data_IF_664172684595
#
_entry.id   IF_664172684595
#
_cell.length_a   1.000
_cell.length_b   1.000
_cell.length_c   1.000
_cell.angle_alpha   90.00
_cell.angle_beta   90.00
_cell.angle_gamma   90.00
#
_symmetry.space_group_name_H-M   'P 1'
#
loop_
_entity.id
_entity.type
_entity.pdbx_description
1 polymer ?
#
# COMPACT_ATOMS: atom_id res chain seq x y z
N UNK A 1 9.55 20.93 -4.33
CA UNK A 1 10.24 19.96 -4.89
C UNK A 1 9.69 19.40 -5.77
N UNK A 2 9.86 18.72 -7.04
CA UNK A 2 9.20 18.82 -8.59
C UNK A 2 9.11 17.35 -8.13
N UNK A 3 7.78 16.58 -8.65
CA UNK A 3 7.39 15.13 -8.77
C UNK A 3 8.55 14.40 -9.98
N UNK A 4 8.96 13.73 -9.56
CA UNK A 4 9.66 12.85 -10.96
C UNK A 4 8.76 12.62 -11.88
N UNK A 5 8.91 12.54 -13.28
CA UNK A 5 7.83 12.14 -14.39
C UNK A 5 7.77 10.53 -14.29
N UNK A 6 6.35 10.34 -14.81
CA UNK A 6 5.99 8.90 -14.45
C UNK A 6 4.88 8.92 -15.85
N UNK A 7 4.82 7.80 -16.23
CA UNK A 7 3.74 7.19 -17.16
C UNK A 7 2.19 6.56 -16.13
N UNK A 8 1.20 7.38 -16.71
CA UNK A 8 0.06 7.12 -15.69
C UNK A 8 -1.16 6.39 -16.72
N UNK A 9 -1.23 5.24 -16.37
CA UNK A 9 -1.86 3.89 -16.40
C UNK A 9 -3.37 4.28 -16.35
N UNK A 10 -4.35 4.19 -16.41
CA UNK A 10 -6.20 4.77 -15.60
C UNK A 10 -6.88 3.31 -16.60
N UNK A 11 -6.89 1.89 -15.94
CA UNK A 11 -7.57 0.64 -16.23
C UNK A 11 -9.11 1.53 -16.09
N UNK A 12 -9.84 0.56 -16.83
CA UNK A 12 -11.32 0.70 -16.34
C UNK A 12 -11.99 -0.46 -15.62
N UNK A 13 -10.93 -1.49 -15.37
CA UNK A 13 -11.66 -2.85 -14.68
C UNK A 13 -10.18 -3.53 -14.51
N UNK A 14 -10.70 -4.43 -13.61
CA UNK A 14 -9.80 -5.28 -12.33
C UNK A 14 -8.90 -6.03 -13.77
N UNK A 15 -9.47 -6.64 -14.23
CA UNK A 15 -8.74 -7.73 -15.34
C UNK A 15 -7.76 -6.68 -16.36
N UNK A 16 -8.19 -5.28 -16.38
CA UNK A 16 -7.41 -4.50 -17.74
C UNK A 16 -6.60 -4.50 -16.48
N UNK A 17 -6.52 -4.20 -15.42
CA UNK A 17 -5.37 -3.54 -14.14
C UNK A 17 -4.24 -4.69 -14.22
N UNK A 18 -4.60 -6.02 -14.36
CA UNK A 18 -4.13 -7.08 -14.58
C UNK A 18 -3.29 -7.42 -15.41
N UNK A 19 -3.33 -6.76 -16.80
CA UNK A 19 -3.21 -7.03 -17.62
C UNK A 19 -1.94 -6.46 -17.67
N UNK A 20 -2.11 -4.97 -17.79
CA UNK A 20 -1.21 -3.62 -17.60
C UNK A 20 0.41 -4.37 -16.52
N UNK A 21 -0.29 -4.47 -15.59
CA UNK A 21 1.01 -4.96 -14.18
C UNK A 21 1.49 -6.38 -14.58
N UNK A 22 0.92 -7.39 -15.42
CA UNK A 22 1.36 -8.10 -16.11
C UNK A 22 2.61 -8.01 -16.96
N UNK A 23 2.18 -7.38 -17.93
CA UNK A 23 2.65 -7.34 -19.05
C UNK A 23 4.16 -6.10 -18.49
N UNK A 24 4.46 -5.48 -17.66
CA UNK A 24 5.57 -4.44 -16.88
C UNK A 24 6.24 -5.78 -16.46
N UNK A 25 5.85 -6.94 -15.57
CA UNK A 25 6.35 -7.80 -14.86
C UNK A 25 7.27 -8.62 -16.32
N UNK A 26 6.27 -9.26 -17.16
CA UNK A 26 7.01 -9.30 -18.26
C UNK A 26 7.92 -9.09 -18.47
N UNK A 27 8.59 -7.92 -18.70
CA UNK A 27 9.20 -6.84 -19.06
C UNK A 27 10.39 -6.56 -18.37
N UNK A 28 10.19 -6.80 -17.60
CA UNK A 28 10.90 -6.59 -16.33
C UNK A 28 10.88 -4.72 -16.20
N UNK A 29 9.53 -4.21 -15.68
CA UNK A 29 9.63 -2.95 -15.69
C UNK A 29 8.83 -2.54 -14.85
N UNK A 30 9.47 -1.39 -13.64
CA UNK A 30 9.03 -0.84 -12.76
C UNK A 30 7.55 -0.22 -12.51
N UNK A 31 6.66 -0.69 -11.98
CA UNK A 31 5.41 0.35 -12.01
C UNK A 31 5.08 0.46 -10.27
N UNK A 32 4.59 1.32 -10.03
CA UNK A 32 3.76 1.25 -8.72
C UNK A 32 1.88 1.21 -8.66
N UNK A 33 1.37 1.24 -8.07
CA UNK A 33 -0.28 1.03 -7.93
C UNK A 33 -0.51 2.42 -6.74
N UNK A 34 -1.63 3.10 -7.60
CA UNK A 34 -2.02 4.05 -7.06
C UNK A 34 -3.40 4.18 -6.69
N UNK A 35 -3.66 4.28 -5.42
CA UNK A 35 -5.45 4.61 -5.23
C UNK A 35 -5.53 6.18 -4.49
N UNK A 36 -6.01 5.89 -3.46
CA UNK A 36 -5.65 7.84 -3.26
C UNK A 36 -4.47 8.49 -3.38
N UNK A 37 -3.44 8.19 -3.61
CA UNK A 37 -2.11 8.99 -3.59
C UNK A 37 -1.98 9.61 -2.45
N UNK A 38 -2.55 9.61 -1.13
CA UNK A 38 -1.81 10.22 -0.04
C UNK A 38 -0.79 9.78 0.71
N UNK A 39 -0.11 8.67 0.43
CA UNK A 39 1.41 8.24 0.53
C UNK A 39 2.16 7.95 -0.89
N UNK A 40 1.95 7.42 -1.84
CA UNK A 40 2.26 7.54 -2.90
C UNK A 40 3.01 8.97 -3.62
N UNK A 41 2.63 9.52 -3.41
CA UNK A 41 2.72 10.92 -4.25
C UNK A 41 3.60 12.36 -3.45
N UNK A 42 3.64 12.13 -2.25
CA UNK A 42 4.61 12.56 -0.87
C UNK A 42 5.59 11.83 -1.07
N UNK A 43 5.85 10.74 -1.29
CA UNK A 43 7.12 9.92 -1.25
C UNK A 43 7.79 9.95 -2.79
N UNK A 44 7.11 10.10 -3.43
CA UNK A 44 7.31 11.01 -5.19
C UNK A 44 7.75 12.43 -4.66
N UNK A 45 7.55 13.14 -4.18
CA UNK A 45 7.77 14.29 -3.97
C UNK A 45 9.41 14.31 -2.98
N UNK A 46 9.69 13.50 -2.22
CA UNK A 46 10.80 13.08 -1.69
C UNK A 46 11.77 12.17 -2.70
N UNK A 47 11.62 11.85 -3.36
CA UNK A 47 12.12 10.74 -4.26
C UNK A 47 12.67 9.37 -3.67
N UNK A 48 11.63 9.26 -2.53
CA UNK A 48 11.74 7.38 -2.16
C UNK A 48 10.56 6.76 -3.64
N UNK A 49 11.91 5.47 -3.31
CA UNK A 49 11.44 4.24 -4.37
C UNK A 49 10.84 4.83 -5.48
N UNK A 50 10.40 5.57 -6.39
CA UNK A 50 9.81 6.36 -7.26
C UNK A 50 9.83 5.42 -8.48
N UNK A 51 8.73 5.30 -8.97
CA UNK A 51 8.77 3.66 -10.82
C UNK A 51 8.66 5.08 -11.91
N UNK A 52 8.90 4.54 -12.86
CA UNK A 52 8.44 5.55 -14.00
C UNK A 52 7.37 4.90 -14.53
N UNK A 53 6.67 3.83 -13.71
CA UNK A 53 5.22 3.51 -14.46
C UNK A 53 4.24 3.85 -13.30
N UNK A 54 3.02 4.11 -13.32
CA UNK A 54 2.35 4.04 -12.39
C UNK A 54 0.67 3.42 -12.83
N UNK A 55 0.20 2.61 -12.33
CA UNK A 55 -1.61 2.21 -12.97
C UNK A 55 -2.11 2.73 -11.40
N UNK A 56 -3.33 3.36 -11.94
CA UNK A 56 -4.30 4.11 -11.22
C UNK A 56 -5.44 3.41 -10.86
N UNK A 57 -5.99 2.97 -9.87
CA UNK A 57 -7.29 2.11 -9.85
C UNK A 57 -8.65 3.02 -9.47
N UNK A 58 -8.23 4.33 -9.77
CA UNK A 58 -9.21 5.53 -9.78
C UNK A 58 -10.75 5.02 -10.58
N UNK A 59 -10.27 4.72 -11.76
CA UNK A 59 -11.39 4.55 -12.99
C UNK A 59 -12.03 3.30 -12.60
N UNK A 60 -11.85 2.34 -11.50
CA UNK A 60 -12.57 0.90 -11.48
C UNK A 60 -13.75 0.48 -10.59
N UNK A 61 -14.76 0.96 -11.17
CA UNK A 61 -16.02 1.33 -10.64
C UNK A 61 -16.36 0.23 -9.31
N UNK A 62 -16.02 -1.35 -9.31
CA UNK A 62 -16.28 -2.00 -8.75
C UNK A 62 -15.47 -2.61 -7.53
N UNK A 63 -14.52 -1.13 -7.29
CA UNK A 63 -13.46 -1.29 -6.00
C UNK A 63 -13.99 -0.37 -5.44
N UNK A 64 -15.16 0.61 -5.57
CA UNK A 64 -15.71 1.46 -4.67
C UNK A 64 -16.90 1.15 -3.93
N UNK A 65 -17.26 -0.59 -3.98
CA UNK A 65 -18.60 -1.22 -3.69
C UNK A 65 -18.32 -1.01 -1.66
N UNK A 66 -19.53 -0.47 -1.34
CA UNK A 66 -19.68 -0.41 0.20
C UNK A 66 -21.04 -0.48 0.62
N UNK A 67 -21.19 -1.85 1.20
CA UNK A 67 -22.77 -2.43 1.89
C UNK A 67 -21.90 -3.21 2.93
N UNK A 68 -22.92 -3.75 3.82
CA UNK A 68 -22.72 -4.46 4.62
C UNK A 68 -21.63 -5.28 4.93
N UNK A 69 -21.29 -6.23 3.98
CA UNK A 69 -20.40 -7.30 4.13
C UNK A 69 -19.44 -6.70 3.24
N UNK A 70 -19.44 -6.00 2.20
CA UNK A 70 -18.06 -5.74 1.61
C UNK A 70 -17.83 -4.69 1.67
N UNK A 71 -16.64 -4.31 1.49
CA UNK A 71 -15.28 -2.09 2.17
C UNK A 71 -14.68 -2.93 0.62
N UNK A 72 -15.14 -1.96 -0.55
CA UNK A 72 -14.01 -2.09 -2.08
C UNK A 72 -12.51 -1.19 -1.27
N UNK A 73 -11.36 -1.66 -2.35
CA UNK A 73 -10.06 -1.21 -2.01
C UNK A 73 -10.15 0.78 -1.93
N UNK A 74 -10.90 0.90 -3.28
CA UNK A 74 -11.24 2.56 -3.02
C UNK A 74 -12.22 3.18 -2.81
N UNK A 75 -13.13 2.44 -1.93
CA UNK A 75 -13.72 3.51 -0.44
C UNK A 75 -12.72 4.23 -0.33
N UNK A 76 -13.35 5.28 0.36
CA UNK A 76 -12.76 6.63 0.85
C UNK A 76 -12.60 6.31 2.03
N UNK A 77 -11.62 6.88 2.95
CA UNK A 77 -11.61 6.74 4.65
C UNK A 77 -12.81 7.44 5.10
N UNK A 78 -12.99 8.89 4.53
CA UNK A 78 -14.62 9.74 4.32
C UNK A 78 -15.88 9.09 4.42
N UNK A 79 -15.94 8.50 3.60
CA UNK A 79 -17.12 7.82 2.84
C UNK A 79 -17.12 6.63 4.36
N UNK A 80 -16.20 5.61 4.20
CA UNK A 80 -16.26 4.83 5.63
C UNK A 80 -16.86 5.25 6.93
N UNK A 81 -16.13 6.15 7.06
CA UNK A 81 -16.39 6.35 8.32
C UNK A 81 -18.11 7.76 8.70
N UNK A 82 -18.69 7.73 7.47
CA UNK A 82 -19.79 8.38 7.12
C UNK A 82 -21.17 7.32 7.22
N UNK A 83 -20.58 6.09 6.62
CA UNK A 83 -21.64 5.19 6.02
C UNK A 83 -22.68 4.60 7.11
N UNK A 84 -23.41 4.24 6.86
CA UNK A 84 -24.87 3.48 7.86
C UNK A 84 -24.45 2.19 7.48
N UNK A 85 -23.45 2.06 6.38
CA UNK A 85 -23.25 0.08 6.27
C UNK A 85 -22.37 -0.40 7.06
N UNK A 86 -21.17 0.82 7.55
CA UNK A 86 -20.21 0.81 8.24
C UNK A 86 -20.30 0.22 9.60
N UNK A 87 -19.60 -1.17 10.18
CA UNK A 87 -19.33 -1.21 11.53
C UNK A 87 -19.04 0.22 12.78
N UNK A 88 -19.57 0.35 13.78
CA UNK A 88 -19.13 1.44 14.82
C UNK A 88 -17.79 1.51 14.86
N UNK A 89 -17.48 0.46 14.97
CA UNK A 89 -15.66 0.27 15.21
C UNK A 89 -14.73 0.72 14.44
N UNK A 90 -15.01 0.93 13.15
CA UNK A 90 -14.79 0.41 11.83
C UNK A 90 -14.56 2.48 11.55
N UNK A 91 -15.74 2.86 12.00
CA UNK A 91 -16.39 4.15 11.68
C UNK A 91 -15.19 4.58 12.61
N UNK A 92 -15.44 4.49 14.16
CA UNK A 92 -14.23 5.06 14.91
C UNK A 92 -12.96 5.41 14.38
N UNK A 93 -12.47 3.75 14.18
CA UNK A 93 -11.16 4.01 13.64
C UNK A 93 -10.87 4.70 12.42
N UNK A 94 -11.58 5.20 11.47
CA UNK A 94 -11.63 5.51 10.20
C UNK A 94 -11.58 6.90 10.57
N UNK A 95 -12.63 7.46 11.24
CA UNK A 95 -12.28 8.71 11.55
C UNK A 95 -11.31 9.35 12.67
N UNK A 96 -10.30 8.25 13.07
CA UNK A 96 -9.14 9.18 13.82
C UNK A 96 -7.90 8.73 13.18
N UNK A 97 -7.98 8.07 11.52
CA UNK A 97 -7.13 8.43 10.47
C UNK A 97 -6.64 10.05 9.79
N UNK A 98 -5.42 10.25 10.37
CA UNK A 98 -4.99 11.76 9.47
C UNK A 98 -5.89 12.70 9.99
N UNK A 99 -5.87 13.78 8.56
CA UNK A 99 -6.71 14.95 8.85
C UNK A 99 -8.12 14.63 7.68
N UNK A 100 -8.77 15.71 7.82
CA UNK A 100 -10.01 15.53 7.30
C UNK A 100 -9.88 15.58 5.77
N UNK A 101 -9.10 16.19 5.44
CA UNK A 101 -8.91 16.06 3.87
C UNK A 101 -8.27 14.90 3.44
N UNK A 102 -6.93 14.28 4.13
CA UNK A 102 -6.38 13.31 3.95
C UNK A 102 -7.48 12.33 3.41
N UNK A 103 -8.47 12.03 4.35
CA UNK A 103 -9.35 10.79 4.47
C UNK A 103 -9.82 10.96 3.43
N UNK A 104 -10.74 12.32 2.61
CA UNK A 104 -11.12 12.65 1.62
C UNK A 104 -10.64 12.11 0.39
N UNK A 105 -9.43 11.54 0.06
CA UNK A 105 -8.67 10.97 -0.85
C UNK A 105 -7.95 9.66 -0.23
N UNK A 106 -7.62 9.91 0.58
CA UNK A 106 -7.26 8.39 1.24
C UNK A 106 -7.84 6.91 1.44
N UNK A 107 -7.86 5.84 0.85
CA UNK A 107 -8.57 4.94 0.97
C UNK A 107 -8.45 3.60 1.73
N UNK A 108 -9.50 2.69 2.01
CA UNK A 108 -8.96 1.59 2.79
C UNK A 108 -7.97 0.84 2.02
N UNK A 109 -7.78 0.21 0.65
CA UNK A 109 -6.76 -0.63 -0.18
C UNK A 109 -5.54 0.10 0.24
N UNK A 110 -5.66 1.14 -0.41
CA UNK A 110 -4.17 2.56 0.53
C UNK A 110 -3.89 2.46 1.78
N UNK A 111 -4.70 2.09 2.80
CA UNK A 111 -4.36 2.42 3.95
C UNK A 111 -4.08 1.00 4.56
N UNK A 112 -4.99 -0.16 4.15
CA UNK A 112 -4.33 -1.77 3.85
C UNK A 112 -2.66 -2.03 3.83
N UNK A 113 -2.65 -1.67 2.19
CA UNK A 113 -1.73 -2.24 2.00
C UNK A 113 -0.32 -0.96 2.08
N UNK A 114 -0.20 -0.06 3.10
CA UNK A 114 0.40 0.67 3.32
C UNK A 114 2.10 -0.07 3.77
N UNK A 115 3.13 0.64 3.13
CA UNK A 115 4.25 -0.18 3.43
C UNK A 115 4.90 0.69 4.62
N UNK A 116 5.51 -0.71 5.25
CA UNK A 116 6.33 -0.75 6.50
C UNK A 116 6.86 0.40 6.80
N UNK A 117 7.10 1.01 7.63
CA UNK A 117 8.01 2.93 8.17
C UNK A 117 9.18 2.77 8.91
N UNK A 118 10.64 2.76 8.33
CA UNK A 118 11.61 2.90 8.98
C UNK A 118 12.37 3.94 8.94
N UNK A 119 12.99 5.08 9.76
CA UNK A 119 13.75 5.75 9.63
C UNK A 119 15.02 5.91 8.21
N UNK A 120 15.35 4.85 8.24
CA UNK A 120 16.50 4.40 7.59
C UNK A 120 16.13 3.71 6.49
N UNK A 121 14.95 3.67 6.19
CA UNK A 121 14.84 3.11 4.48
C UNK A 121 13.68 4.44 3.54
N UNK A 122 12.67 5.09 4.68
CA UNK A 122 11.99 5.88 4.07
C UNK A 122 12.96 7.06 3.78
N UNK A 123 13.80 7.36 3.08
CA UNK A 123 15.02 8.01 2.64
C UNK A 123 15.32 7.87 1.30
N UNK A 124 15.60 9.43 0.67
CA UNK A 124 15.95 9.11 -1.25
C UNK A 124 17.03 8.15 -1.12
N UNK A 125 16.91 7.68 -2.37
CA UNK A 125 18.17 6.63 -2.70
C UNK A 125 19.37 7.29 -2.65
N UNK A 126 19.65 8.53 -2.99
CA UNK A 126 20.62 8.84 -2.75
C UNK A 126 21.66 8.85 -1.46
N UNK A 127 20.65 9.22 -0.57
CA UNK A 127 20.69 9.28 0.78
C UNK A 127 21.17 8.01 1.92
N UNK A 128 20.15 6.85 0.87
CA UNK A 128 20.49 5.37 1.75
C UNK A 128 21.77 5.14 0.61
N UNK A 129 22.01 5.19 -0.16
CA UNK A 129 23.75 4.91 -1.36
C UNK A 129 24.90 4.81 -0.24
N UNK A 130 24.68 6.44 0.18
CA UNK A 130 25.29 7.30 0.70
C UNK A 130 25.69 6.82 2.34
N UNK A 131 24.97 5.62 2.59
CA UNK A 131 25.05 5.36 3.96
C UNK A 131 25.68 3.38 4.21
N UNK A 132 25.64 2.80 2.39
CA UNK A 132 25.42 1.72 2.32
C UNK A 132 24.64 1.19 2.69
N UNK A 133 23.39 1.35 2.27
CA UNK A 133 21.84 1.12 2.45
C UNK A 133 21.41 0.01 3.79
N UNK A 134 19.90 -0.32 3.60
CA UNK A 134 19.90 -1.42 4.47
C UNK A 134 19.04 -2.07 4.05
N UNK A 135 19.05 -3.48 5.14
CA UNK A 135 18.74 -5.03 4.56
C UNK A 135 17.55 -5.16 3.07
N UNK A 136 16.53 -4.00 3.54
CA UNK A 136 15.58 -3.51 3.33
C UNK A 136 15.60 -2.86 1.73
N UNK A 137 16.71 -2.90 1.08
CA UNK A 137 17.06 -2.26 0.05
C UNK A 137 16.32 -3.26 -1.30
N UNK A 138 16.39 -2.59 -2.65
CA UNK A 138 15.81 -3.37 -3.63
C UNK A 138 17.09 -3.53 -4.69
N UNK A 139 18.52 -3.41 -3.81
CA UNK A 139 19.44 -3.72 -4.44
C UNK A 139 20.08 -5.22 -3.51
N UNK A 140 21.46 -5.70 -4.50
CA UNK A 140 21.98 -6.99 -4.14
C UNK A 140 23.15 -6.73 -3.12
N UNK A 141 22.78 -5.63 -1.94
CA UNK A 141 23.72 -5.21 -1.00
C UNK A 141 23.18 -6.17 0.03
N UNK A 142 24.94 -7.04 0.63
CA UNK A 142 24.43 -7.38 1.58
C UNK A 142 24.18 -6.55 2.71
N UNK A 143 23.76 -5.62 2.65
CA UNK A 143 23.95 -4.50 3.91
C UNK A 143 22.90 -4.94 5.15
N UNK A 144 23.95 -4.59 6.37
CA UNK A 144 22.88 -4.90 7.88
C UNK A 144 21.62 -3.92 8.13
N UNK A 145 20.79 -4.37 8.90
CA UNK A 145 19.64 -3.50 9.69
C UNK A 145 20.36 -2.34 10.65
N UNK A 146 20.04 -1.16 9.92
CA UNK A 146 20.56 -0.29 10.71
C UNK A 146 20.15 -0.02 12.02
N UNK A 147 18.84 -0.31 12.31
CA UNK A 147 18.31 -0.23 13.59
C UNK A 147 18.73 -1.59 14.44
N UNK A 148 18.33 -2.81 14.28
CA UNK A 148 19.13 -3.40 14.72
C UNK A 148 20.50 -4.03 14.87
N UNK A 149 21.71 -4.00 15.47
CA UNK A 149 23.18 -4.62 14.83
C UNK A 149 22.84 -6.02 14.98
N UNK A 150 23.29 -6.94 13.97
CA UNK A 150 23.10 -7.97 13.64
C UNK A 150 22.27 -8.68 13.43
N UNK A 151 21.14 -8.04 12.84
CA UNK A 151 19.90 -8.31 12.98
C UNK A 151 20.13 -9.61 11.85
N UNK A 152 19.07 -10.48 12.02
CA UNK A 152 18.82 -11.69 11.43
C UNK A 152 18.41 -11.03 9.96
N UNK A 153 17.51 -12.04 8.03
CA UNK A 153 17.04 -11.50 7.42
C UNK A 153 15.90 -10.79 7.36
N UNK A 154 15.10 -10.85 8.99
CA UNK A 154 13.88 -10.69 8.98
C UNK A 154 14.06 -8.79 8.77
N UNK A 155 13.07 -7.84 8.08
CA UNK A 155 12.90 -6.59 8.96
C UNK A 155 12.04 -6.15 9.42
N UNK A 156 12.77 -5.21 10.31
CA UNK A 156 11.70 -4.77 11.95
C UNK A 156 10.96 -3.44 11.40
N UNK A 157 10.73 -3.45 10.26
CA UNK A 157 9.84 -1.94 9.82
C UNK A 157 9.00 -2.53 10.71
N UNK A 158 8.35 -0.64 10.90
CA UNK A 158 7.01 -0.51 11.71
C UNK A 158 5.77 -0.85 10.86
N UNK A 159 4.72 -1.94 10.34
CA UNK A 159 3.37 -2.02 9.78
C UNK A 159 2.61 -1.16 10.43
N UNK A 160 2.07 0.35 9.81
CA UNK A 160 1.25 1.11 10.60
C UNK A 160 -0.24 1.92 9.65
N UNK A 161 -0.39 1.27 9.49
CA UNK A 161 -2.03 1.37 8.98
C UNK A 161 -2.88 0.88 10.00
N UNK A 162 -3.98 2.24 10.13
CA UNK A 162 -4.56 2.54 11.40
C UNK A 162 -6.11 1.22 11.17
N UNK A 163 -6.19 1.11 9.92
CA UNK A 163 -7.38 0.18 9.36
C UNK A 163 -7.38 -1.20 10.64
N UNK A 164 -6.29 -1.62 9.91
CA UNK A 164 -5.79 -3.10 9.92
C UNK A 164 -6.17 -3.54 11.46
N UNK A 165 -5.62 -3.11 12.59
CA UNK A 165 -6.11 -3.87 13.67
C UNK A 165 -7.89 -4.05 14.03
N UNK A 166 -8.27 -2.78 13.83
CA UNK A 166 -9.80 -2.91 14.24
C UNK A 166 -10.66 -4.04 12.91
N UNK A 167 -9.75 -4.04 12.03
CA UNK A 167 -10.65 -5.36 10.79
C UNK A 167 -9.78 -6.51 11.15
N UNK A 168 -8.25 -7.32 11.49
CA UNK A 168 -8.06 -8.00 12.35
C UNK A 168 -9.06 -8.15 13.50
N UNK A 169 -9.46 -7.92 14.24
CA UNK A 169 -10.80 -7.99 15.88
C UNK A 169 -12.05 -8.03 15.35
N UNK A 170 -12.53 -7.77 14.11
CA UNK A 170 -13.45 -8.11 13.26
C UNK A 170 -13.36 -9.89 12.49
N UNK A 171 -12.17 -10.21 12.67
CA UNK A 171 -11.88 -11.29 11.52
C UNK A 171 -12.53 -10.90 10.14
N UNK A 172 -11.76 -9.64 9.91
CA UNK A 172 -11.97 -9.27 8.52
C UNK A 172 -11.49 -10.35 7.24
N UNK A 173 -11.97 -10.65 6.17
CA UNK A 173 -11.05 -11.43 5.35
C UNK A 173 -11.02 -10.43 4.09
N UNK A 174 -9.60 -10.73 3.22
CA UNK A 174 -9.01 -10.02 2.24
C UNK A 174 -9.50 -10.71 0.79
N UNK A 175 -10.03 -9.89 -0.12
CA UNK A 175 -10.38 -10.69 -1.53
C UNK A 175 -8.75 -9.80 -2.02
N UNK A 176 -8.26 -10.54 -2.53
CA UNK A 176 -7.11 -10.83 -4.05
C UNK A 176 -7.72 -10.98 -5.33
N UNK A 177 -7.03 -10.17 -6.34
CA UNK A 177 -7.23 -10.50 -7.33
C UNK A 177 -6.27 -10.21 -8.09
N UNK A 178 -5.70 -11.34 -9.30
CA UNK A 178 -3.88 -11.07 -9.63
C UNK A 178 -4.42 -12.24 -10.61
N UNK A 179 -3.14 -12.44 -11.81
CA UNK A 179 -3.04 -13.23 -13.15
C UNK A 179 -3.59 -14.48 -12.96
N UNK A 180 -3.45 -15.52 -11.38
CA UNK A 180 -3.51 -16.30 -11.36
C UNK A 180 -5.33 -16.47 -10.72
N UNK A 181 -6.10 -15.40 -10.87
CA UNK A 181 -7.28 -15.51 -10.27
C UNK A 181 -7.42 -15.11 -9.11
N UNK A 182 -8.41 -15.43 -8.39
CA UNK A 182 -8.84 -14.58 -6.79
C UNK A 182 -8.68 -15.29 -6.33
N UNK A 183 -8.38 -14.75 -4.84
CA UNK A 183 -8.31 -15.73 -3.72
C UNK A 183 -9.04 -15.42 -2.15
N UNK A 184 -9.79 -15.58 -1.72
CA UNK A 184 -9.75 -14.84 -0.37
C UNK A 184 -9.49 -15.75 0.84
N UNK A 185 -8.85 -14.87 1.73
CA UNK A 185 -7.93 -15.18 2.69
C UNK A 185 -8.27 -14.63 4.30
N UNK A 186 -8.33 -15.09 5.45
CA UNK A 186 -7.95 -14.31 6.48
C UNK A 186 -7.38 -12.70 6.25
N UNK A 187 -7.45 -11.64 6.90
CA UNK A 187 -6.59 -11.07 6.57
C UNK A 187 -5.47 -10.69 7.87
N UNK A 188 -5.50 -11.31 8.69
CA UNK A 188 -4.61 -12.20 9.44
C UNK A 188 -3.44 -12.83 8.72
N UNK A 189 -3.18 -13.52 7.63
CA UNK A 189 -2.70 -14.11 7.20
C UNK A 189 -2.20 -13.18 6.18
N UNK A 190 -2.55 -11.87 5.65
CA UNK A 190 -2.21 -11.00 4.49
C UNK A 190 -0.41 -10.55 4.97
N UNK A 191 -0.67 -10.65 6.50
CA UNK A 191 0.59 -10.07 6.95
C UNK A 191 1.55 -10.78 7.44
N UNK A 192 3.17 -10.81 7.00
CA UNK A 192 4.13 -11.75 7.34
C UNK A 192 4.93 -10.65 8.65
N UNK A 193 5.92 -11.12 9.66
CA UNK A 193 6.62 -10.71 10.73
C UNK A 193 7.88 -9.90 9.79
N UNK A 194 7.91 -10.01 8.82
CA UNK A 194 8.96 -9.54 8.08
C UNK A 194 8.72 -8.50 7.09
N UNK A 195 9.32 -6.82 7.41
CA UNK A 195 8.80 -5.74 6.52
C UNK A 195 9.22 -5.20 5.52
N UNK A 196 10.17 -6.68 4.87
CA UNK A 196 10.24 -6.80 2.96
C UNK A 196 8.96 -7.26 2.59
N UNK A 197 8.52 -8.53 2.98
CA UNK A 197 7.90 -9.83 2.62
C UNK A 197 6.19 -9.05 2.78
N UNK A 198 5.28 -9.69 1.91
CA UNK A 198 3.95 -9.48 1.90
C UNK A 198 3.62 -10.67 0.97
N UNK A 199 2.32 -11.42 1.29
CA UNK A 199 1.61 -12.58 0.58
C UNK A 199 0.89 -11.86 -0.24
#
# INVERSE_FOLDING_TARGET
>A
MKTPPFNLFQPKTIEEAIEISSNFVKNDEQFDWIAGGTDLLPNYKWHLNTKPNVISLASIDELYRLDSKHIGAMVRLHDLANSEFSHPIIKKAAEGIASVLIRQSGTVGGNIALDTRCFWYNQAEEWRRSIDWCHKCDCDTSADCRVIPNQNELCVATYQADLAPTLLVLNAKIHLCGPEGSRNMPLSEFFELDGIKRN
#
